data_IF_761586270706
#
_entry.id   IF_761586270706
#
_cell.length_a   1.000
_cell.length_b   1.000
_cell.length_c   1.000
_cell.angle_alpha   90.00
_cell.angle_beta   90.00
_cell.angle_gamma   90.00
#
_symmetry.space_group_name_H-M   'P 1'
#
loop_
_entity.id
_entity.type
_entity.pdbx_description
1 polymer ?
#
# COMPACT_ATOMS: atom_id res chain seq x y z
N UNK A 1 -25.53 30.76 -18.65
CA UNK A 1 -24.07 30.14 -19.39
C UNK A 1 -24.05 28.71 -18.80
N UNK A 2 -24.57 27.94 -19.72
CA UNK A 2 -25.02 26.45 -19.82
C UNK A 2 -23.42 25.49 -19.68
N UNK A 3 -22.12 26.33 -20.16
CA UNK A 3 -21.47 25.79 -20.25
C UNK A 3 -20.60 25.79 -18.85
N UNK A 4 -21.00 27.12 -18.27
CA UNK A 4 -20.11 27.07 -16.79
C UNK A 4 -21.01 26.35 -16.12
N UNK A 5 -22.46 26.06 -16.52
CA UNK A 5 -23.00 24.72 -15.36
C UNK A 5 -22.72 23.45 -15.80
N UNK A 6 -21.78 23.01 -16.88
CA UNK A 6 -21.61 21.63 -17.07
C UNK A 6 -20.17 21.37 -16.40
N UNK A 7 -18.75 22.56 -16.54
CA UNK A 7 -17.76 23.05 -15.60
C UNK A 7 -17.90 22.65 -14.44
N UNK A 8 -18.76 23.08 -13.62
CA UNK A 8 -18.87 23.49 -12.15
C UNK A 8 -19.64 21.74 -12.33
N UNK A 9 -20.04 21.06 -12.55
CA UNK A 9 -20.77 19.61 -12.59
C UNK A 9 -19.23 18.99 -12.76
N UNK A 10 -19.04 18.48 -13.60
CA UNK A 10 -17.73 18.13 -13.85
C UNK A 10 -16.40 18.13 -12.99
N UNK A 11 -16.40 19.46 -12.40
CA UNK A 11 -15.18 19.57 -10.96
C UNK A 11 -16.26 19.10 -10.26
N UNK A 12 -17.62 18.93 -9.49
CA UNK A 12 -18.08 18.92 -8.68
C UNK A 12 -17.75 16.88 -8.65
N UNK A 13 -17.96 16.11 -9.49
CA UNK A 13 -17.69 14.85 -10.17
C UNK A 13 -16.46 14.35 -9.85
N UNK A 14 -15.33 14.92 -10.36
CA UNK A 14 -13.93 14.93 -10.40
C UNK A 14 -13.96 14.97 -8.68
N UNK A 15 -13.53 16.35 -8.06
CA UNK A 15 -13.45 16.01 -6.92
C UNK A 15 -14.57 15.02 -5.99
N UNK A 16 -15.63 14.11 -6.09
CA UNK A 16 -15.73 13.13 -5.18
C UNK A 16 -15.34 12.32 -5.43
N UNK A 17 -14.67 11.79 -7.20
CA UNK A 17 -13.98 10.81 -7.27
C UNK A 17 -12.59 10.52 -6.39
N UNK A 18 -12.25 11.68 -6.08
CA UNK A 18 -10.93 12.60 -5.71
C UNK A 18 -10.90 12.05 -4.34
N UNK A 19 -12.34 12.43 -3.92
CA UNK A 19 -12.91 12.02 -2.15
C UNK A 19 -12.48 10.86 -1.86
N UNK A 20 -13.31 9.90 -2.78
CA UNK A 20 -13.32 8.69 -2.41
C UNK A 20 -12.14 7.75 -2.85
N UNK A 21 -11.00 7.85 -3.48
CA UNK A 21 -9.80 7.41 -3.56
C UNK A 21 -9.13 7.76 -2.16
N UNK A 22 -9.05 8.96 -1.63
CA UNK A 22 -8.36 9.41 -0.61
C UNK A 22 -9.08 8.65 0.87
N UNK A 23 -9.93 8.78 0.67
CA UNK A 23 -11.29 8.23 1.96
C UNK A 23 -10.61 6.46 2.03
N UNK A 24 -10.51 5.78 0.49
CA UNK A 24 -9.96 4.45 0.54
C UNK A 24 -8.24 4.27 1.29
N UNK A 25 -8.10 5.23 1.25
CA UNK A 25 -6.46 5.22 1.39
C UNK A 25 -5.09 5.39 0.52
N UNK A 26 -6.06 5.65 -0.44
CA UNK A 26 -4.97 5.89 -1.97
C UNK A 26 -4.31 7.09 -1.95
N UNK A 27 -5.02 7.73 -1.18
CA UNK A 27 -3.86 8.97 -1.45
C UNK A 27 -2.62 8.76 -0.09
N UNK A 28 -2.65 7.92 0.17
CA UNK A 28 -1.56 7.67 1.84
C UNK A 28 -0.89 6.45 0.57
N UNK A 29 0.50 6.74 0.23
CA UNK A 29 1.27 5.34 0.08
C UNK A 29 1.58 5.09 0.74
N UNK A 30 1.44 3.15 0.93
CA UNK A 30 1.37 1.99 1.28
C UNK A 30 3.29 2.04 1.85
N UNK A 31 3.71 1.47 3.22
CA UNK A 31 4.34 1.52 3.68
C UNK A 31 5.53 0.07 3.64
N UNK A 32 6.47 0.21 3.36
CA UNK A 32 6.97 -1.28 3.19
C UNK A 32 8.04 -1.24 4.61
N UNK A 33 7.51 -2.54 5.82
CA UNK A 33 7.92 -2.28 6.73
C UNK A 33 8.66 -3.92 7.27
N UNK A 34 9.87 -3.74 7.67
CA UNK A 34 10.45 -5.01 8.01
C UNK A 34 10.20 -5.87 9.08
N UNK A 35 9.62 -6.94 9.14
CA UNK A 35 8.93 -7.47 10.60
C UNK A 35 9.36 -8.74 10.42
N UNK A 36 9.86 -9.58 11.60
CA UNK A 36 10.72 -10.94 11.85
C UNK A 36 11.25 -11.22 10.40
N UNK A 37 12.00 -10.43 9.99
CA UNK A 37 12.98 -10.96 8.50
C UNK A 37 12.15 -11.39 7.12
N UNK A 38 10.97 -10.53 7.43
CA UNK A 38 9.82 -10.17 5.97
C UNK A 38 9.51 -8.76 6.12
N UNK A 39 9.49 -8.59 4.68
CA UNK A 39 8.78 -7.53 4.29
C UNK A 39 7.04 -7.35 4.14
N UNK A 40 6.64 -6.43 4.62
CA UNK A 40 4.92 -6.50 4.94
C UNK A 40 4.96 -5.03 4.53
N UNK A 41 4.09 -5.11 3.07
CA UNK A 41 2.99 -4.21 2.92
C UNK A 41 2.01 -3.22 3.88
N UNK A 42 2.05 -1.90 4.46
CA UNK A 42 1.01 -1.73 5.43
C UNK A 42 0.63 -0.51 4.71
N UNK A 43 -0.81 -0.38 4.83
CA UNK A 43 -1.64 0.60 4.73
C UNK A 43 -1.42 0.71 3.33
N UNK A 44 -2.17 1.91 2.11
CA UNK A 44 -2.54 2.38 0.91
C UNK A 44 -3.95 1.84 0.61
N UNK A 45 -4.12 1.53 -0.42
CA UNK A 45 -5.57 1.25 -1.17
C UNK A 45 -5.36 -0.53 -2.18
N UNK A 46 -4.12 -0.90 -2.14
CA UNK A 46 -3.66 -2.36 -2.81
C UNK A 46 -4.41 -3.20 -1.86
N UNK A 47 -4.99 -4.29 -2.13
CA UNK A 47 -5.30 -5.72 -1.62
C UNK A 47 -4.07 -6.72 -2.18
N UNK A 48 -3.39 -7.58 -1.27
CA UNK A 48 -2.63 -8.32 -1.26
C UNK A 48 -3.24 -9.71 -2.18
N UNK A 49 -3.82 -9.72 -2.50
CA UNK A 49 -4.96 -10.98 -3.58
C UNK A 49 -4.98 -10.35 -4.59
N UNK A 50 -4.52 -9.26 -5.16
CA UNK A 50 -4.80 -8.68 -6.05
C UNK A 50 -3.44 -8.44 -6.92
N UNK A 51 -2.24 -8.70 -5.70
CA UNK A 51 -0.87 -9.22 -5.89
C UNK A 51 -0.40 -10.32 -6.90
N UNK A 52 0.41 -10.57 -7.60
CA UNK A 52 0.98 -11.78 -7.82
C UNK A 52 1.83 -11.78 -6.46
N UNK A 53 1.59 -13.81 -6.10
CA UNK A 53 2.11 -14.36 -5.69
C UNK A 53 3.56 -14.02 -5.21
N UNK A 54 3.88 -13.59 -4.24
CA UNK A 54 5.22 -13.18 -3.72
C UNK A 54 6.23 -14.41 -4.02
N UNK A 55 7.43 -14.39 -4.86
CA UNK A 55 8.64 -14.73 -5.03
C UNK A 55 8.93 -15.79 -3.87
N UNK A 56 8.99 -16.99 -3.29
CA UNK A 56 9.40 -18.09 -2.57
C UNK A 56 10.44 -17.42 -1.82
N UNK A 57 10.17 -16.91 -0.13
CA UNK A 57 11.51 -16.31 0.54
C UNK A 57 12.73 -16.90 0.08
N UNK A 58 14.00 -16.84 -0.38
CA UNK A 58 14.97 -17.30 -0.25
C UNK A 58 15.17 -17.39 1.36
N UNK A 59 15.50 -19.50 1.42
CA UNK A 59 15.31 -20.52 2.28
C UNK A 59 15.23 -19.86 3.95
N UNK A 60 14.20 -19.88 4.35
CA UNK A 60 14.27 -19.74 5.95
C UNK A 60 15.90 -20.81 6.44
N UNK A 61 16.91 -19.91 6.71
CA UNK A 61 17.74 -20.72 7.68
C UNK A 61 16.59 -20.70 8.64
N UNK A 62 16.06 -21.74 8.84
CA UNK A 62 15.40 -22.45 10.03
C UNK A 62 16.39 -22.88 10.54
N UNK A 63 17.66 -22.52 11.79
CA UNK A 63 18.04 -22.88 12.53
C UNK A 63 19.34 -22.75 12.35
N UNK A 64 19.68 -21.55 13.24
CA UNK A 64 21.45 -21.59 13.89
C UNK A 64 21.54 -21.08 15.11
N UNK A 65 21.26 -21.93 16.31
CA UNK A 65 20.97 -21.24 17.83
C UNK A 65 22.57 -21.25 18.08
N UNK A 66 23.46 -20.35 17.67
CA UNK A 66 24.99 -20.48 18.90
C UNK A 66 25.65 -19.63 18.54
N UNK A 67 26.16 -18.49 19.37
CA UNK A 67 27.08 -17.48 19.87
C UNK A 67 27.55 -16.75 18.92
N UNK A 68 27.20 -15.62 19.47
CA UNK A 68 28.13 -14.22 19.03
C UNK A 68 28.36 -13.38 20.49
N UNK A 69 29.69 -13.99 20.70
CA UNK A 69 30.44 -13.48 22.18
C UNK A 69 30.39 -11.84 21.95
N UNK A 70 29.82 -11.17 22.88
CA UNK A 70 29.68 -9.72 23.16
C UNK A 70 31.14 -9.86 24.45
N UNK A 71 31.93 -9.22 23.38
CA UNK A 71 33.21 -8.61 24.45
C UNK A 71 33.18 -7.78 25.36
#
# INVERSE_FOLDING_TARGET
MPLVGALAAAAALAGVAVFSASSAGCASPGQYVQRDGYIELVGGCIDTRDLPPAPPAPGHHVGEPAGYQQQ
#
